data_IF_230576604462
#
_entry.id   IF_230576604462
#
_cell.length_a   1.000
_cell.length_b   1.000
_cell.length_c   1.000
_cell.angle_alpha   90.00
_cell.angle_beta   90.00
_cell.angle_gamma   90.00
#
_symmetry.space_group_name_H-M   'P 1'
#
loop_
_entity.id
_entity.type
_entity.pdbx_description
1 polymer ?
#
# COMPACT_ATOMS: atom_id res chain seq x y z
N UNK A 1 -46.79 -1.20 21.38
CA UNK A 1 -45.44 -1.49 22.43
C UNK A 1 -44.13 -0.94 21.76
N UNK A 2 -43.88 0.51 21.86
CA UNK A 2 -42.79 1.41 21.91
C UNK A 2 -41.29 1.04 21.21
N UNK A 3 -40.72 1.06 20.10
CA UNK A 3 -39.58 0.67 19.87
C UNK A 3 -39.21 2.05 20.23
N UNK A 4 -38.25 2.30 21.34
CA UNK A 4 -37.32 2.91 21.59
C UNK A 4 -36.13 3.47 20.41
N UNK A 5 -36.40 4.19 19.86
CA UNK A 5 -35.77 4.68 18.56
C UNK A 5 -34.51 4.98 20.04
N UNK A 6 -33.06 4.52 19.39
CA UNK A 6 -31.35 4.88 19.87
C UNK A 6 -31.05 5.91 19.53
N UNK A 7 -31.01 7.36 19.73
CA UNK A 7 -30.88 8.10 19.65
C UNK A 7 -29.24 8.64 20.14
N UNK A 8 -28.67 8.18 18.48
CA UNK A 8 -27.21 8.39 18.17
C UNK A 8 -26.48 10.04 18.28
N UNK A 9 -26.92 10.62 18.55
CA UNK A 9 -26.93 11.80 18.68
C UNK A 9 -26.21 12.41 17.48
N UNK A 10 -26.76 12.18 16.06
CA UNK A 10 -26.23 12.31 15.10
C UNK A 10 -27.17 13.34 14.38
N UNK A 11 -26.61 14.35 14.89
CA UNK A 11 -27.43 15.48 14.02
C UNK A 11 -27.02 15.21 12.53
N UNK A 12 -28.02 15.20 11.85
CA UNK A 12 -28.65 14.67 10.36
C UNK A 12 -29.01 16.69 10.40
N UNK A 13 -28.07 17.20 9.78
CA UNK A 13 -28.47 18.67 8.86
C UNK A 13 -29.18 18.30 7.76
N UNK A 14 -30.52 17.39 8.30
CA UNK A 14 -31.60 17.75 6.94
C UNK A 14 -31.77 19.45 6.98
N UNK A 15 -30.99 20.00 7.11
CA UNK A 15 -31.09 21.95 6.16
C UNK A 15 -30.49 21.94 4.94
N UNK A 16 -32.00 21.65 3.83
CA UNK A 16 -31.75 22.52 2.91
C UNK A 16 -30.69 22.11 2.21
N UNK A 17 -31.28 21.79 0.87
CA UNK A 17 -30.24 21.18 -0.39
C UNK A 17 -28.51 20.06 -0.44
N UNK A 18 -28.37 19.45 0.74
CA UNK A 18 -27.28 18.33 0.70
C UNK A 18 -27.80 17.36 -0.62
N UNK A 19 -27.08 17.21 -1.69
CA UNK A 19 -27.18 16.43 -2.81
C UNK A 19 -27.55 14.43 -1.83
N UNK A 20 -28.46 13.88 -2.21
CA UNK A 20 -28.38 12.61 -1.79
C UNK A 20 -27.19 11.52 -1.90
N UNK A 21 -26.59 10.66 -1.62
CA UNK A 21 -25.51 10.01 -1.63
C UNK A 21 -25.49 9.44 -3.02
N UNK A 22 -24.60 8.98 -3.95
CA UNK A 22 -25.26 9.00 -5.54
C UNK A 22 -23.79 7.97 -6.00
N UNK A 23 -23.83 7.85 -7.25
CA UNK A 23 -22.52 7.16 -8.08
C UNK A 23 -21.72 9.08 -8.43
N UNK A 24 -22.29 9.68 -8.22
CA UNK A 24 -21.03 10.91 -8.40
C UNK A 24 -19.91 10.83 -6.95
N UNK A 25 -20.91 10.23 -5.78
CA UNK A 25 -19.44 10.37 -4.52
C UNK A 25 -18.49 9.39 -4.50
N UNK A 26 -19.09 7.54 -5.56
CA UNK A 26 -18.60 6.95 -5.87
C UNK A 26 -16.93 7.06 -7.11
N UNK A 27 -17.69 7.36 -7.82
CA UNK A 27 -16.70 8.08 -8.63
C UNK A 27 -15.93 8.59 -8.44
N UNK A 28 -16.46 10.07 -7.51
CA UNK A 28 -15.65 10.86 -7.26
C UNK A 28 -14.75 10.25 -6.14
N UNK A 29 -14.95 9.99 -4.96
CA UNK A 29 -13.85 8.87 -4.30
C UNK A 29 -12.92 7.58 -4.77
N UNK A 30 -13.49 7.40 -6.07
CA UNK A 30 -12.40 6.11 -6.49
C UNK A 30 -11.91 7.25 -7.51
N UNK A 31 -11.84 8.32 -7.97
CA UNK A 31 -10.77 9.66 -8.73
C UNK A 31 -9.45 9.92 -7.65
N UNK A 32 -10.27 10.28 -5.92
CA UNK A 32 -8.93 10.15 -5.43
C UNK A 32 -8.19 9.73 -5.09
N UNK A 33 -8.28 8.19 -5.09
CA UNK A 33 -7.62 7.37 -4.68
C UNK A 33 -6.88 7.02 -6.24
N UNK A 34 -7.25 6.84 -6.91
CA UNK A 34 -6.61 6.85 -8.38
C UNK A 34 -5.61 8.28 -8.33
N UNK A 35 -5.65 9.31 -8.20
CA UNK A 35 -4.54 10.48 -8.04
C UNK A 35 -3.51 9.95 -7.07
N UNK A 36 -4.12 9.51 -5.87
CA UNK A 36 -2.79 8.86 -4.80
C UNK A 36 -2.17 7.92 -5.46
N UNK A 37 -2.51 7.10 -5.63
CA UNK A 37 -2.06 5.92 -6.01
C UNK A 37 -0.85 6.06 -7.10
N UNK A 38 -1.17 7.09 -8.26
CA UNK A 38 -0.53 6.93 -9.24
C UNK A 38 0.97 7.26 -8.84
N UNK A 39 0.73 8.63 -8.02
CA UNK A 39 1.98 9.28 -7.47
C UNK A 39 2.59 8.85 -6.15
N UNK A 40 2.51 7.80 -5.69
CA UNK A 40 2.55 7.03 -4.60
C UNK A 40 3.36 5.77 -5.57
N UNK A 41 2.74 5.38 -6.56
CA UNK A 41 3.01 3.70 -7.29
C UNK A 41 4.31 4.75 -7.89
N UNK A 42 4.29 5.92 -8.56
CA UNK A 42 5.61 6.29 -9.30
C UNK A 42 6.83 6.39 -8.68
N UNK A 43 6.50 6.85 -7.36
CA UNK A 43 7.95 7.41 -6.30
C UNK A 43 8.09 5.88 -6.25
N UNK A 44 7.41 4.83 -5.41
CA UNK A 44 7.82 3.55 -5.21
C UNK A 44 8.40 2.79 -5.99
N UNK A 45 7.77 2.70 -7.59
CA UNK A 45 8.32 2.14 -8.75
C UNK A 45 9.94 2.60 -9.10
N UNK A 46 10.39 3.97 -9.22
CA UNK A 46 11.26 4.69 -10.36
C UNK A 46 11.92 5.40 -9.16
N UNK A 47 11.83 5.93 -7.97
CA UNK A 47 12.66 7.02 -7.60
C UNK A 47 14.23 6.46 -7.04
N UNK A 48 13.98 5.16 -6.89
CA UNK A 48 15.51 4.53 -6.57
C UNK A 48 15.94 4.67 -7.86
N UNK A 49 15.84 4.09 -8.82
CA UNK A 49 16.05 4.13 -9.81
C UNK A 49 16.95 5.79 -10.51
N UNK A 50 15.76 6.96 -10.24
CA UNK A 50 16.13 8.09 -10.99
C UNK A 50 17.45 8.46 -9.86
N UNK A 51 17.56 8.06 -8.39
CA UNK A 51 18.53 8.76 -7.52
C UNK A 51 19.74 8.09 -7.85
N UNK A 52 20.02 6.76 -8.14
CA UNK A 52 21.08 5.90 -8.65
C UNK A 52 21.64 6.28 -9.68
N UNK A 53 20.84 5.75 -10.61
CA UNK A 53 21.01 6.03 -12.32
C UNK A 53 21.32 7.13 -12.63
N UNK A 54 20.27 8.32 -12.54
CA UNK A 54 20.37 9.54 -13.08
C UNK A 54 21.39 10.36 -12.56
N UNK A 55 20.90 11.20 -11.29
CA UNK A 55 21.58 11.54 -10.15
C UNK A 55 23.08 10.90 -9.47
N UNK A 56 23.09 9.85 -9.94
CA UNK A 56 24.08 8.94 -9.49
C UNK A 56 24.90 9.13 -7.60
N UNK A 57 23.64 9.22 -7.10
CA UNK A 57 23.65 8.88 -5.64
C UNK A 57 23.48 7.44 -5.53
N UNK A 58 25.00 7.22 -4.06
CA UNK A 58 25.34 5.62 -4.10
C UNK A 58 23.90 5.19 -3.38
N UNK A 59 23.73 3.73 -4.20
CA UNK A 59 22.43 3.05 -3.92
C UNK A 59 22.34 2.70 -2.00
N UNK A 60 23.29 2.73 -1.17
CA UNK A 60 23.00 2.71 0.38
C UNK A 60 22.55 4.05 0.65
N UNK A 61 23.26 5.25 -0.03
CA UNK A 61 23.04 6.25 0.68
C UNK A 61 21.03 6.60 0.29
N UNK A 62 20.57 6.35 -1.14
CA UNK A 62 19.25 6.29 -1.70
C UNK A 62 18.62 5.17 -0.28
N UNK A 63 19.31 4.34 -0.18
CA UNK A 63 18.93 3.02 1.13
C UNK A 63 18.24 3.90 2.36
N UNK A 64 19.18 4.52 2.91
CA UNK A 64 19.52 5.44 3.91
C UNK A 64 18.02 6.32 3.85
N UNK A 65 18.29 7.04 2.89
CA UNK A 65 17.42 8.29 2.81
C UNK A 65 15.60 7.17 2.84
N UNK A 66 15.83 5.87 1.92
CA UNK A 66 14.16 5.68 2.10
C UNK A 66 13.91 5.22 3.97
N UNK A 67 14.35 4.66 3.98
CA UNK A 67 15.00 4.48 5.72
C UNK A 67 14.08 5.34 6.43
N UNK A 68 15.05 6.63 6.31
CA UNK A 68 14.76 7.87 7.23
C UNK A 68 13.50 8.35 6.95
N UNK A 69 12.99 8.43 5.55
CA UNK A 69 11.67 9.26 5.56
C UNK A 69 10.49 8.53 6.15
N UNK A 70 10.70 6.69 5.29
CA UNK A 70 9.64 6.25 6.47
C UNK A 70 9.45 5.95 7.83
N UNK A 71 10.24 6.48 8.76
CA UNK A 71 10.50 6.70 10.22
C UNK A 71 9.74 8.16 10.27
N UNK A 72 9.99 9.68 9.64
CA UNK A 72 9.29 10.72 9.50
C UNK A 72 7.93 10.62 9.46
N UNK A 73 7.63 9.93 8.06
CA UNK A 73 6.13 9.24 7.97
C UNK A 73 5.61 8.95 9.21
N UNK A 74 6.14 7.60 9.53
CA UNK A 74 5.21 7.49 10.81
C UNK A 74 5.33 8.39 12.21
N UNK A 75 5.74 9.70 11.98
CA UNK A 75 6.08 10.80 12.89
C UNK A 75 4.56 11.62 12.35
N UNK A 76 4.91 12.04 11.14
CA UNK A 76 4.31 12.86 10.38
C UNK A 76 2.63 12.37 10.41
N UNK A 77 2.42 11.13 9.96
CA UNK A 77 1.21 10.93 9.82
C UNK A 77 -0.04 11.13 11.07
N UNK A 78 0.37 10.63 12.32
CA UNK A 78 -0.41 11.46 13.76
C UNK A 78 -0.39 12.25 13.56
N UNK A 79 0.66 13.20 13.43
CA UNK A 79 0.43 14.70 13.59
C UNK A 79 -0.16 15.29 12.33
N UNK A 80 -0.47 14.92 11.41
CA UNK A 80 -1.17 15.81 10.37
C UNK A 80 -2.74 14.98 10.79
N UNK A 81 -3.15 14.25 11.27
CA UNK A 81 -4.52 13.25 12.12
C UNK A 81 -4.93 14.02 12.98
N UNK A 82 -4.08 14.92 13.68
CA UNK A 82 -4.71 15.33 14.70
C UNK A 82 -4.54 16.86 13.93
N UNK A 83 -3.98 17.37 13.25
CA UNK A 83 -4.20 18.86 12.66
C UNK A 83 -5.31 18.62 11.58
N UNK A 84 -5.83 17.74 10.93
CA UNK A 84 -7.32 17.22 10.66
C UNK A 84 -8.14 17.02 11.43
N UNK A 85 -8.17 16.63 12.51
CA UNK A 85 -9.25 16.84 13.58
C UNK A 85 -9.86 17.94 14.12
N UNK A 86 -8.57 18.86 14.73
CA UNK A 86 -8.62 20.29 14.78
C UNK A 86 -9.06 21.21 14.26
N UNK A 87 -9.14 20.80 12.83
CA UNK A 87 -9.76 21.96 11.72
C UNK A 87 -10.97 22.25 11.77
N UNK A 88 -11.66 23.48 11.79
CA UNK A 88 -12.62 23.48 11.96
C UNK A 88 -13.89 23.57 10.57
N UNK A 89 -14.82 22.82 10.03
CA UNK A 89 -15.15 22.82 8.84
C UNK A 89 -15.02 23.95 8.48
N UNK A 90 -15.24 24.54 7.18
CA UNK A 90 -15.78 25.45 6.13
C UNK A 90 -16.80 25.27 5.30
N UNK A 91 -17.40 25.94 4.29
CA UNK A 91 -18.50 25.86 3.51
C UNK A 91 -18.36 24.55 2.48
N UNK A 92 -17.22 24.10 2.62
CA UNK A 92 -16.78 22.90 1.51
C UNK A 92 -16.72 21.66 1.98
N UNK A 93 -17.17 21.47 3.44
CA UNK A 93 -16.78 20.65 4.25
C UNK A 93 -15.34 20.87 5.33
N UNK A 94 -14.77 19.68 5.94
CA UNK A 94 -13.53 19.61 6.67
C UNK A 94 -12.54 18.83 5.80
N UNK A 95 -12.81 17.81 5.11
CA UNK A 95 -11.69 16.54 4.50
C UNK A 95 -11.98 17.36 3.22
N UNK A 96 -12.28 17.50 2.35
CA UNK A 96 -13.02 17.74 1.06
C UNK A 96 -11.49 18.92 0.73
N UNK A 97 -11.48 19.90 1.76
CA UNK A 97 -10.77 21.06 1.19
C UNK A 97 -9.02 20.87 0.86
N UNK A 98 -8.92 19.56 1.79
CA UNK A 98 -7.33 19.32 2.04
C UNK A 98 -7.00 18.63 0.52
N UNK A 99 -7.92 17.97 -0.61
CA UNK A 99 -7.76 17.78 -1.63
C UNK A 99 -7.60 18.47 -2.59
N UNK A 100 -8.09 19.77 -2.46
CA UNK A 100 -7.44 20.99 -3.61
C UNK A 100 -6.54 21.82 -2.89
N UNK A 101 -6.16 21.81 -1.45
CA UNK A 101 -4.68 22.43 -0.71
C UNK A 101 -3.39 21.83 -1.18
N UNK A 102 -3.58 20.46 -0.81
CA UNK A 102 -2.46 19.71 -1.06
C UNK A 102 -2.29 18.88 -2.53
N UNK A 103 -3.16 19.32 -3.22
CA UNK A 103 -2.59 18.63 -4.95
C UNK A 103 -1.67 19.27 -5.13
N UNK A 104 -1.84 20.64 -5.19
CA UNK A 104 -0.70 21.23 -5.82
C UNK A 104 1.08 20.61 -5.66
N UNK A 105 0.90 21.49 -4.09
CA UNK A 105 1.97 20.67 -3.53
C UNK A 105 2.43 19.46 -3.44
N UNK A 106 1.44 18.17 -3.52
CA UNK A 106 2.05 16.67 -3.60
C UNK A 106 2.74 16.66 -4.85
N UNK A 107 1.49 17.68 -6.12
CA UNK A 107 2.27 17.06 -7.52
C UNK A 107 3.48 17.75 -8.15
N UNK A 108 3.71 18.54 -7.61
CA UNK A 108 5.07 19.87 -7.16
C UNK A 108 6.17 19.15 -6.71
N UNK A 109 6.03 18.36 -5.45
CA UNK A 109 6.83 17.59 -4.68
C UNK A 109 7.34 16.84 -5.82
N UNK A 110 6.65 15.99 -5.85
CA UNK A 110 6.57 14.63 -6.79
C UNK A 110 7.11 14.76 -8.25
N UNK A 111 7.34 16.08 -8.81
CA UNK A 111 8.14 16.08 -10.32
C UNK A 111 9.39 16.47 -9.54
N UNK A 112 9.34 17.57 -8.18
CA UNK A 112 10.99 18.09 -8.03
C UNK A 112 12.00 16.43 -7.41
N UNK A 113 10.85 15.43 -6.80
CA UNK A 113 11.74 14.59 -7.06
C UNK A 113 12.76 13.96 -7.90
N UNK A 114 11.85 14.11 -9.23
CA UNK A 114 12.68 13.01 -10.52
C UNK A 114 13.10 14.55 -11.94
N UNK A 115 13.35 15.43 -11.09
CA UNK A 115 14.18 16.70 -11.34
C UNK A 115 15.74 16.80 -11.36
N UNK A 116 16.18 16.94 -12.45
CA UNK A 116 17.60 17.20 -12.61
C UNK A 116 18.05 18.75 -12.22
N UNK A 117 18.33 19.47 -11.11
CA UNK A 117 19.22 21.24 -11.26
C UNK A 117 20.63 20.85 -12.11
N UNK A 118 20.73 22.00 -13.01
CA UNK A 118 21.62 21.53 -14.17
C UNK A 118 22.73 22.66 -12.80
N UNK A 119 23.85 21.91 -12.81
CA UNK A 119 25.09 22.67 -12.42
C UNK A 119 25.55 22.35 -10.95
N UNK A 120 24.51 21.11 -10.19
CA UNK A 120 24.02 20.62 -9.02
C UNK A 120 25.65 20.52 -8.38
N UNK A 121 26.17 20.80 -7.54
CA UNK A 121 27.23 19.89 -6.87
C UNK A 121 27.28 18.29 -6.77
N UNK A 122 28.24 17.49 -6.46
CA UNK A 122 27.88 15.77 -6.03
C UNK A 122 27.32 16.38 -4.62
N UNK A 123 27.99 17.32 -3.82
CA UNK A 123 27.72 17.01 -2.10
C UNK A 123 26.69 17.79 -2.28
N UNK A 124 25.26 18.19 -3.12
CA UNK A 124 24.38 18.93 -2.67
C UNK A 124 23.38 18.08 -3.16
N UNK A 125 23.06 17.00 -3.97
CA UNK A 125 22.31 15.87 -4.49
C UNK A 125 21.88 15.13 -3.58
N UNK A 126 22.41 14.33 -2.71
CA UNK A 126 21.89 13.79 -1.33
C UNK A 126 21.00 14.83 -0.66
N UNK A 127 21.26 16.06 -0.03
CA UNK A 127 20.39 17.01 0.50
C UNK A 127 19.05 17.11 -0.14
N UNK A 128 19.27 17.32 -1.56
CA UNK A 128 18.24 17.63 -2.20
C UNK A 128 17.38 16.79 -2.73
N UNK A 129 17.54 15.81 -2.23
CA UNK A 129 16.88 13.72 -2.98
C UNK A 129 15.95 14.17 -1.26
N UNK A 130 16.98 14.55 0.22
CA UNK A 130 15.86 14.17 1.58
C UNK A 130 15.17 15.63 1.31
N UNK A 131 15.33 16.62 0.79
CA UNK A 131 14.22 17.49 1.29
C UNK A 131 13.43 17.54 -0.14
N UNK A 132 13.58 17.31 -1.04
CA UNK A 132 12.46 16.68 -2.20
C UNK A 132 11.08 15.38 -2.09
N UNK A 133 12.08 14.24 -1.45
CA UNK A 133 10.95 12.75 -0.80
C UNK A 133 10.40 13.21 0.43
N UNK A 134 11.49 13.53 1.11
CA UNK A 134 10.59 14.24 2.59
C UNK A 134 9.28 15.02 2.31
N UNK A 135 9.47 15.96 1.80
CA UNK A 135 8.74 17.11 1.10
C UNK A 135 7.50 16.67 0.58
N UNK A 136 7.99 16.03 -0.50
CA UNK A 136 6.68 14.74 -1.35
C UNK A 136 5.93 13.75 0.40
N UNK A 137 6.77 13.00 0.73
CA UNK A 137 6.10 12.21 1.77
C UNK A 137 4.94 13.41 3.01
N UNK A 138 5.53 13.97 3.09
CA UNK A 138 4.81 15.34 3.79
C UNK A 138 3.29 16.12 3.02
N UNK A 139 3.69 16.36 1.94
CA UNK A 139 2.42 17.16 0.72
C UNK A 139 1.63 15.76 0.82
N UNK A 140 2.11 14.32 0.36
CA UNK A 140 1.06 13.14 0.38
C UNK A 140 0.47 12.79 1.52
N UNK A 141 0.86 12.90 2.71
CA UNK A 141 0.03 12.84 3.90
C UNK A 141 -0.98 13.54 4.13
N UNK A 142 -0.97 15.23 4.10
CA UNK A 142 -1.58 15.92 4.03
C UNK A 142 -2.94 16.44 2.97
N UNK A 143 -2.71 15.06 2.14
CA UNK A 143 -4.17 14.89 0.83
C UNK A 143 -4.69 13.07 1.40
N UNK A 144 -3.58 12.41 1.42
CA UNK A 144 -4.04 11.04 1.77
C UNK A 144 -4.75 10.68 3.28
N UNK A 145 -4.15 11.26 4.53
CA UNK A 145 -5.16 11.15 5.53
C UNK A 145 -6.58 11.78 5.72
N UNK A 146 -7.01 13.09 5.24
CA UNK A 146 -8.27 13.33 4.99
C UNK A 146 -8.89 12.87 4.11
N UNK A 147 -8.36 11.82 2.81
CA UNK A 147 -8.68 11.56 1.88
C UNK A 147 -9.38 10.54 2.61
N UNK A 148 -8.65 9.33 3.57
CA UNK A 148 -9.21 8.30 3.57
C UNK A 148 -10.29 8.30 4.83
N UNK A 149 -10.27 9.74 5.55
CA UNK A 149 -11.40 10.26 6.24
C UNK A 149 -12.87 10.34 5.76
N UNK A 150 -12.64 10.79 4.38
CA UNK A 150 -13.99 11.25 3.74
C UNK A 150 -14.78 10.27 3.91
N UNK A 151 -14.59 8.99 3.29
CA UNK A 151 -15.43 8.11 3.25
C UNK A 151 -16.69 8.03 4.44
N UNK A 152 -15.89 8.22 6.01
CA UNK A 152 -16.89 8.61 7.37
C UNK A 152 -17.92 9.54 6.87
N UNK A 153 -17.60 10.73 6.91
CA UNK A 153 -18.42 11.58 6.50
C UNK A 153 -19.36 11.73 5.33
N UNK A 154 -19.09 10.83 4.45
CA UNK A 154 -20.05 10.85 3.13
C UNK A 154 -21.12 10.28 2.87
N UNK A 155 -21.45 9.11 4.11
CA UNK A 155 -22.82 8.09 4.60
C UNK A 155 -22.68 7.62 5.82
N UNK A 156 -23.58 7.26 6.40
CA UNK A 156 -23.36 6.65 7.40
C UNK A 156 -24.01 5.50 7.17
N UNK A 157 -24.35 4.99 6.00
CA UNK A 157 -24.87 3.99 5.25
C UNK A 157 -24.26 2.33 4.96
N UNK A 158 -24.10 1.37 5.89
CA UNK A 158 -22.65 0.88 5.73
C UNK A 158 -22.60 -0.14 4.56
N UNK A 159 -23.67 -0.44 3.97
CA UNK A 159 -23.49 -0.51 2.26
C UNK A 159 -23.05 0.52 1.18
N UNK A 160 -23.04 1.91 1.48
CA UNK A 160 -22.85 2.97 0.49
C UNK A 160 -21.38 3.23 1.23
N UNK A 161 -21.24 2.42 2.40
CA UNK A 161 -19.59 2.47 2.68
C UNK A 161 -18.55 1.62 2.14
N UNK A 162 -19.31 0.81 2.22
CA UNK A 162 -18.81 -0.95 1.06
C UNK A 162 -18.77 -0.59 -0.60
N UNK A 163 -19.61 0.23 -0.63
CA UNK A 163 -19.39 0.40 -2.32
C UNK A 163 -18.25 1.78 -2.41
N UNK A 164 -18.01 2.52 -1.38
CA UNK A 164 -17.04 3.29 -1.87
C UNK A 164 -15.67 2.80 -1.47
N UNK A 165 -15.69 1.81 -1.01
CA UNK A 165 -14.50 0.90 -0.26
C UNK A 165 -14.26 0.36 -1.66
N UNK A 166 -15.31 -0.42 -2.17
CA UNK A 166 -15.01 -1.12 -3.32
C UNK A 166 -14.33 -0.09 -4.67
N UNK A 167 -15.08 0.94 -4.52
CA UNK A 167 -14.65 2.09 -6.15
C UNK A 167 -13.55 2.41 -5.45
N UNK A 168 -12.82 2.54 -4.69
CA UNK A 168 -11.64 2.91 -3.96
C UNK A 168 -10.29 2.08 -4.33
N UNK A 169 -10.86 0.59 -4.27
CA UNK A 169 -10.01 -0.36 -5.24
C UNK A 169 -9.47 -0.36 -6.23
N UNK A 170 -11.26 0.03 -7.20
CA UNK A 170 -11.02 -0.03 -8.51
C UNK A 170 -10.13 1.27 -8.69
N UNK A 171 -9.88 2.15 -8.21
CA UNK A 171 -9.30 3.44 -8.21
C UNK A 171 -7.66 3.69 -8.13
N UNK A 172 -7.45 2.48 -7.38
CA UNK A 172 -5.97 2.00 -6.98
C UNK A 172 -5.53 0.77 -8.29
N UNK A 173 -6.61 0.25 -8.76
CA UNK A 173 -5.79 -0.85 -9.59
C UNK A 173 -6.01 -0.55 -11.33
N UNK A 174 -6.46 0.77 -11.37
CA UNK A 174 -6.77 1.42 -12.52
C UNK A 174 -5.66 3.01 -12.71
N UNK A 175 -4.55 3.00 -11.72
CA UNK A 175 -3.85 3.78 -11.31
C UNK A 175 -2.21 2.95 -11.65
N UNK A 176 -2.32 1.89 -11.26
CA UNK A 176 -1.28 0.58 -11.37
C UNK A 176 -1.09 0.45 -12.74
N UNK A 177 -2.41 0.01 -13.67
CA UNK A 177 -2.25 -0.75 -14.66
C UNK A 177 -2.17 1.22 -16.03
N UNK A 178 -2.31 2.05 -15.54
CA UNK A 178 -2.15 3.19 -16.05
C UNK A 178 -0.30 4.03 -15.92
N UNK A 179 -0.01 3.18 -14.69
CA UNK A 179 1.52 3.42 -14.57
C UNK A 179 2.44 2.07 -15.07
N UNK A 180 2.03 1.12 -14.62
CA UNK A 180 2.69 -0.30 -15.45
C UNK A 180 2.47 0.34 -17.22
N UNK A 181 1.74 0.65 -17.93
CA UNK A 181 1.77 0.83 -19.06
C UNK A 181 2.13 1.81 -19.62
N UNK A 182 2.57 2.86 -18.85
CA UNK A 182 2.80 4.56 -19.47
C UNK A 182 4.41 4.40 -19.27
N UNK A 183 5.04 4.86 -17.70
CA UNK A 183 6.00 4.98 -17.19
C UNK A 183 7.13 4.25 -17.85
N UNK A 184 6.79 3.14 -18.39
CA UNK A 184 8.04 2.57 -18.88
C UNK A 184 8.87 2.96 -19.97
N UNK A 185 7.27 3.39 -20.56
CA UNK A 185 7.65 4.17 -22.17
C UNK A 185 8.03 5.18 -22.50
N UNK A 186 7.94 6.09 -21.20
CA UNK A 186 8.76 7.38 -21.11
C UNK A 186 9.81 7.22 -20.55
N UNK A 187 9.97 6.65 -18.97
CA UNK A 187 11.07 6.42 -18.85
C UNK A 187 12.44 6.05 -19.20
N UNK A 188 12.12 5.16 -20.39
CA UNK A 188 13.18 4.18 -21.34
C UNK A 188 13.09 4.21 -22.64
N UNK A 189 12.39 5.68 -23.02
CA UNK A 189 11.88 5.70 -24.59
C UNK A 189 13.43 6.20 -25.47
N UNK A 190 14.93 6.12 -24.97
CA UNK A 190 15.95 6.40 -25.36
C UNK A 190 16.73 5.44 -25.36
N UNK A 191 15.95 3.76 -24.57
CA UNK A 191 16.57 2.54 -24.46
C UNK A 191 17.63 2.43 -23.09
N UNK A 192 17.48 3.83 -22.26
CA UNK A 192 17.58 3.66 -20.63
C UNK A 192 17.10 4.49 -20.22
N UNK A 193 17.34 4.64 -18.59
CA UNK A 193 16.88 6.10 -18.04
C UNK A 193 17.50 6.99 -17.75
N UNK A 194 16.33 7.85 -18.61
CA UNK A 194 16.94 8.98 -19.01
C UNK A 194 16.28 10.34 -18.02
N UNK A 195 16.89 11.33 -18.31
CA UNK A 195 16.41 12.50 -16.83
C UNK A 195 15.27 13.12 -17.48
N UNK A 196 15.12 13.07 -19.12
CA UNK A 196 13.77 13.78 -19.96
C UNK A 196 12.67 13.27 -19.44
N UNK A 197 12.70 11.63 -19.72
CA UNK A 197 11.71 10.58 -19.35
C UNK A 197 11.11 10.63 -18.08
N UNK A 198 12.29 11.03 -17.03
CA UNK A 198 11.14 10.46 -15.30
C UNK A 198 10.84 12.04 -15.26
N UNK A 199 11.38 13.44 -15.74
CA UNK A 199 10.51 14.60 -15.49
C UNK A 199 9.42 14.48 -16.54
N UNK A 200 9.26 13.80 -17.64
CA UNK A 200 7.91 13.91 -18.16
C UNK A 200 6.92 12.82 -17.48
N UNK A 201 7.67 11.88 -17.29
CA UNK A 201 6.51 11.24 -16.24
C UNK A 201 6.20 11.26 -15.23
N UNK A 202 7.13 12.15 -14.35
CA UNK A 202 6.58 13.04 -13.14
C UNK A 202 5.58 14.30 -13.54
N UNK A 203 5.70 14.74 -14.52
CA UNK A 203 4.72 15.76 -14.77
C UNK A 203 3.46 15.49 -14.99
N UNK A 204 3.49 14.73 -16.32
CA UNK A 204 2.25 13.78 -16.85
C UNK A 204 1.38 13.55 -15.40
N UNK A 205 1.68 12.08 -14.84
CA UNK A 205 1.21 11.95 -13.74
C UNK A 205 0.95 12.92 -12.60
N UNK A 206 1.75 13.66 -12.09
CA UNK A 206 1.38 14.69 -11.22
C UNK A 206 0.06 15.71 -12.25
N UNK A 207 -0.13 16.15 -13.53
CA UNK A 207 -1.01 16.57 -13.51
C UNK A 207 -2.06 15.93 -14.03
N UNK A 208 -2.25 14.55 -14.09
CA UNK A 208 -3.57 13.70 -14.21
C UNK A 208 -3.77 13.45 -12.99
N UNK A 209 -3.20 12.95 -11.70
CA UNK A 209 -3.19 13.34 -10.44
C UNK A 209 -4.16 14.85 -9.35
N UNK A 210 -3.64 15.72 -9.79
CA UNK A 210 -4.13 17.00 -9.57
C UNK A 210 -5.73 17.35 -10.25
N UNK A 211 -5.93 16.88 -11.82
CA UNK A 211 -7.25 16.27 -12.23
C UNK A 211 -8.24 15.45 -11.65
N UNK A 212 -7.44 14.32 -11.18
CA UNK A 212 -8.34 13.45 -10.35
C UNK A 212 -9.07 14.32 -9.01
N UNK A 213 -7.46 15.03 -8.35
CA UNK A 213 -8.06 15.86 -6.99
C UNK A 213 -9.26 16.63 -7.19
N UNK A 214 -9.40 17.70 -8.31
CA UNK A 214 -10.07 18.18 -8.87
C UNK A 214 -11.66 17.68 -8.87
N UNK A 215 -11.64 16.69 -9.38
CA UNK A 215 -12.61 16.24 -9.67
C UNK A 215 -13.16 15.30 -8.27
N UNK A 216 -12.53 14.67 -7.86
CA UNK A 216 -12.85 14.44 -6.36
C UNK A 216 -13.71 15.01 -5.31
N UNK A 217 -12.81 16.53 -5.20
CA UNK A 217 -13.21 17.57 -4.45
C UNK A 217 -14.91 17.85 -5.15
N UNK A 218 -15.23 18.10 -6.77
CA UNK A 218 -16.72 18.56 -7.51
C UNK A 218 -17.23 17.39 -7.12
N UNK A 219 -17.08 16.14 -7.10
CA UNK A 219 -18.33 15.17 -6.92
C UNK A 219 -18.55 14.22 -5.78
N UNK A 220 -17.26 14.44 -4.78
CA UNK A 220 -17.96 14.11 -3.82
C UNK A 220 -18.69 15.08 -2.53
N UNK A 221 -19.40 14.91 -1.49
CA UNK A 221 -20.03 15.58 -0.52
C UNK A 221 -19.88 15.09 0.91
N UNK A 222 -19.59 15.71 1.97
CA UNK A 222 -19.75 15.79 3.35
C UNK A 222 -21.23 15.52 3.51
N UNK A 223 -21.63 14.82 4.59
CA UNK A 223 -23.19 15.00 4.83
C UNK A 223 -22.93 14.99 6.40
N UNK A 224 -22.23 14.67 6.92
CA UNK A 224 -22.35 14.24 8.31
C UNK A 224 -21.23 14.84 9.31
N UNK A 225 -21.49 16.41 10.04
CA UNK A 225 -20.60 16.85 10.44
C UNK A 225 -20.63 15.90 12.05
N UNK A 226 -19.15 15.61 11.93
CA UNK A 226 -18.87 15.53 14.11
C UNK A 226 -18.91 16.83 14.36
N UNK A 227 -19.42 16.70 15.78
CA UNK A 227 -19.00 17.67 16.73
C UNK A 227 -18.38 17.49 17.50
N UNK A 228 -16.95 18.56 17.31
CA UNK A 228 -15.76 18.29 18.25
C UNK A 228 -15.58 18.05 19.76
N UNK A 229 -16.93 17.83 20.28
CA UNK A 229 -17.24 17.70 21.87
C UNK A 229 -17.34 16.37 22.29
N UNK A 230 -16.98 15.30 21.47
CA UNK A 230 -17.27 13.82 22.02
C UNK A 230 -15.97 13.79 22.34
N UNK A 231 -15.56 14.17 23.37
CA UNK A 231 -14.45 13.86 24.74
C UNK A 231 -14.41 12.64 25.47
N UNK A 232 -15.01 11.95 25.04
CA UNK A 232 -15.45 10.35 25.52
C UNK A 232 -14.53 9.19 24.68
N UNK A 233 -13.23 9.52 24.43
CA UNK A 233 -12.66 8.36 24.38
C UNK A 233 -12.01 8.21 25.57
N UNK A 234 -12.31 7.33 26.04
CA UNK A 234 -11.70 6.64 27.11
C UNK A 234 -10.51 6.20 27.18
N UNK A 235 -8.90 6.51 28.07
CA UNK A 235 -7.69 6.76 27.79
C UNK A 235 -7.33 5.11 27.94
N UNK A 236 -7.65 4.58 27.09
CA UNK A 236 -7.02 2.94 26.92
C UNK A 236 -5.42 3.42 27.27
N UNK A 237 -5.02 2.65 28.53
CA UNK A 237 -3.72 2.37 28.41
C UNK A 237 -2.80 1.72 27.42
N UNK A 238 -2.47 2.42 26.50
CA UNK A 238 -1.53 2.33 25.43
C UNK A 238 -0.47 0.72 25.66
N UNK A 239 -0.14 0.64 26.55
CA UNK A 239 1.12 -0.04 27.13
C UNK A 239 0.04 -1.67 27.50
N UNK A 240 -0.86 -1.71 27.91
CA UNK A 240 -1.65 -2.69 28.47
C UNK A 240 -2.36 -3.11 27.08
N UNK A 241 -2.72 -2.70 26.13
CA UNK A 241 -3.73 -2.81 25.13
C UNK A 241 -2.78 -3.22 23.94
N UNK A 242 -1.41 -3.28 23.93
CA UNK A 242 0.16 -3.61 23.24
C UNK A 242 0.33 -5.01 23.36
N UNK A 243 0.44 -5.27 25.23
CA UNK A 243 0.73 -6.60 25.33
C UNK A 243 -0.35 -7.49 25.59
N UNK A 244 -1.43 -7.08 24.95
CA UNK A 244 -2.76 -8.12 24.61
C UNK A 244 -2.71 -8.30 23.48
N UNK A 245 -2.21 -7.39 22.85
CA UNK A 245 -2.34 -8.16 21.43
C UNK A 245 -1.24 -9.09 20.73
N UNK A 246 -0.38 -9.01 21.70
CA UNK A 246 0.73 -10.26 21.35
C UNK A 246 0.04 -11.76 22.08
N UNK A 247 -0.73 -11.75 23.12
CA UNK A 247 -1.06 -12.86 23.15
C UNK A 247 -2.15 -13.28 22.62
N UNK A 248 -2.78 -12.41 21.53
CA UNK A 248 -3.54 -13.16 20.03
C UNK A 248 -2.65 -13.77 18.50
N UNK A 249 -2.48 -14.61 19.37
CA UNK A 249 -1.91 -15.93 18.14
C UNK A 249 -2.31 -15.47 16.92
N UNK A 250 -4.19 -15.47 16.43
CA UNK A 250 -4.37 -15.35 15.15
C UNK A 250 -3.48 -14.09 14.61
N UNK A 251 -3.66 -13.08 15.59
CA UNK A 251 -3.20 -11.41 14.88
C UNK A 251 -1.76 -11.46 14.71
N UNK A 252 -1.05 -11.88 15.44
CA UNK A 252 0.62 -12.48 15.44
C UNK A 252 1.08 -13.10 14.04
N UNK A 253 -0.34 -14.17 14.11
CA UNK A 253 -0.03 -14.87 12.55
C UNK A 253 -0.14 -14.37 11.27
N UNK A 254 -1.18 -13.64 11.56
CA UNK A 254 -0.99 -12.30 10.40
C UNK A 254 -0.39 -11.61 9.71
N UNK A 255 0.26 -10.54 10.87
CA UNK A 255 1.15 -9.49 11.31
C UNK A 255 2.38 -10.05 10.35
N UNK A 256 3.19 -11.35 10.91
CA UNK A 256 4.21 -11.93 10.20
C UNK A 256 3.94 -12.40 8.88
N UNK A 257 2.84 -13.38 8.61
CA UNK A 257 2.41 -13.73 7.41
C UNK A 257 2.35 -12.38 6.76
N UNK A 258 1.52 -11.54 6.82
CA UNK A 258 1.59 -10.06 6.04
C UNK A 258 2.55 -9.52 5.84
N UNK A 259 3.73 -9.45 6.92
CA UNK A 259 4.96 -8.79 6.40
C UNK A 259 5.68 -9.53 5.49
N UNK A 260 5.80 -10.43 5.66
CA UNK A 260 6.64 -11.87 4.25
C UNK A 260 5.88 -11.25 3.20
N UNK A 261 4.30 -11.24 3.05
CA UNK A 261 3.53 -10.76 1.63
C UNK A 261 4.12 -9.89 0.99
N UNK A 262 4.36 -8.04 1.90
CA UNK A 262 4.58 -7.30 1.64
C UNK A 262 5.73 -6.97 1.00
N UNK A 263 6.89 -7.41 1.61
CA UNK A 263 8.14 -8.04 1.08
C UNK A 263 7.65 -8.37 -0.42
N UNK A 264 7.40 -9.89 -0.29
CA UNK A 264 7.15 -10.26 -1.64
C UNK A 264 6.52 -9.02 -2.83
N UNK A 265 5.97 -8.24 -2.43
CA UNK A 265 5.04 -7.59 -3.29
C UNK A 265 5.85 -6.25 -3.66
N UNK A 266 6.25 -5.58 -2.54
CA UNK A 266 6.95 -4.03 -2.46
C UNK A 266 8.30 -3.88 -3.20
N UNK A 267 8.94 -5.31 -2.88
CA UNK A 267 10.54 -5.26 -3.48
C UNK A 267 10.59 -5.45 -4.83
N UNK A 268 10.04 -6.47 -5.32
CA UNK A 268 9.62 -6.22 -7.08
C UNK A 268 9.41 -5.13 -7.59
N UNK A 269 8.29 -4.38 -6.77
CA UNK A 269 7.79 -3.24 -7.53
C UNK A 269 9.26 -1.98 -7.73
N UNK A 270 10.17 -2.25 -6.56
CA UNK A 270 11.07 -0.98 -6.58
C UNK A 270 12.38 -1.60 -7.74
N UNK A 271 12.70 -3.17 -7.49
CA UNK A 271 13.53 -3.52 -8.47
C UNK A 271 13.93 -3.74 -9.90
N UNK A 272 12.03 -4.54 -9.83
CA UNK A 272 11.84 -4.95 -11.65
C UNK A 272 12.57 -3.84 -12.70
N UNK A 273 12.58 -2.22 -12.76
CA UNK A 273 13.52 -1.67 -13.27
C UNK A 273 15.25 -2.12 -13.61
N UNK A 274 15.63 -2.43 -12.46
CA UNK A 274 17.03 -2.65 -12.95
C UNK A 274 16.98 -4.74 -12.97
N UNK A 275 16.26 -5.44 -12.70
CA UNK A 275 16.22 -6.70 -13.18
C UNK A 275 16.02 -6.80 -14.87
N UNK A 276 15.20 -6.14 -15.33
CA UNK A 276 15.21 -6.09 -16.80
C UNK A 276 15.90 -5.49 -17.75
N UNK A 277 16.36 -3.87 -16.92
CA UNK A 277 17.76 -3.33 -17.28
C UNK A 277 18.73 -4.10 -17.54
N UNK A 278 19.51 -4.32 -16.45
CA UNK A 278 20.83 -4.68 -16.13
C UNK A 278 20.73 -6.45 -16.17
N UNK A 279 19.90 -7.28 -15.80
CA UNK A 279 19.98 -8.72 -16.33
C UNK A 279 19.27 -9.46 -17.26
N UNK A 280 18.68 -8.74 -18.01
CA UNK A 280 18.16 -9.21 -18.92
C UNK A 280 18.02 -8.20 -20.59
N UNK A 281 18.90 -7.18 -20.12
CA UNK A 281 19.15 -6.06 -21.29
C UNK A 281 18.32 -5.80 -21.96
N UNK A 282 16.78 -5.79 -21.33
CA UNK A 282 16.05 -4.85 -22.11
C UNK A 282 15.12 -4.25 -21.11
N UNK A 283 15.10 -3.13 -20.78
CA UNK A 283 13.83 -2.10 -20.00
C UNK A 283 12.48 -2.15 -20.79
N UNK A 284 12.32 -2.43 -22.08
CA UNK A 284 11.34 -2.13 -22.47
C UNK A 284 10.12 -3.46 -21.86
N UNK A 285 11.00 -4.44 -21.59
CA UNK A 285 9.90 -5.39 -20.70
C UNK A 285 9.19 -5.70 -19.56
N UNK A 286 9.79 -4.04 -18.53
CA UNK A 286 9.25 -3.54 -17.40
C UNK A 286 7.88 -3.41 -17.55
N UNK A 287 7.33 -2.63 -18.53
CA UNK A 287 5.80 -2.56 -18.82
C UNK A 287 5.11 -4.01 -18.66
N UNK A 288 4.97 -4.39 -19.94
CA UNK A 288 4.45 -5.68 -20.15
C UNK A 288 4.88 -6.90 -19.26
N UNK A 289 6.29 -7.32 -18.45
CA UNK A 289 6.41 -8.02 -17.67
C UNK A 289 5.55 -7.60 -15.96
N UNK A 290 5.34 -6.11 -15.91
CA UNK A 290 4.50 -5.74 -14.35
C UNK A 290 3.01 -5.81 -14.53
N UNK A 291 2.63 -5.61 -16.01
CA UNK A 291 0.80 -5.81 -16.05
C UNK A 291 0.60 -7.48 -16.29
N UNK A 292 1.46 -8.37 -16.71
CA UNK A 292 1.40 -9.71 -16.39
C UNK A 292 1.34 -9.99 -15.73
N UNK A 293 2.30 -9.72 -14.85
CA UNK A 293 2.13 -10.37 -13.34
C UNK A 293 0.91 -10.14 -12.76
N UNK A 294 0.26 -8.88 -12.75
CA UNK A 294 -0.93 -8.55 -12.29
C UNK A 294 -2.22 -10.04 -12.83
N UNK A 295 -2.11 -10.08 -13.67
CA UNK A 295 -3.31 -11.06 -14.23
C UNK A 295 -3.62 -12.09 -13.35
N UNK A 296 -2.57 -12.60 -12.78
CA UNK A 296 -2.64 -13.85 -11.27
C UNK A 296 -3.79 -13.85 -10.77
N UNK A 297 -3.53 -12.79 -10.07
CA UNK A 297 -4.33 -12.15 -8.61
C UNK A 297 -5.87 -11.75 -9.14
N UNK A 298 -6.07 -11.55 -10.42
CA UNK A 298 -7.75 -10.93 -10.97
C UNK A 298 -8.21 -12.06 -11.39
N UNK A 299 -7.43 -13.74 -11.76
CA UNK A 299 -8.01 -14.81 -11.96
C UNK A 299 -8.50 -16.08 -10.88
N UNK A 300 -8.16 -15.50 -9.61
CA UNK A 300 -7.94 -16.23 -8.38
C UNK A 300 -9.14 -15.76 -7.79
N UNK A 301 -9.74 -14.00 -8.07
CA UNK A 301 -10.95 -13.45 -7.21
C UNK A 301 -12.09 -14.98 -7.55
N UNK A 302 -12.82 -14.95 -8.64
CA UNK A 302 -13.89 -16.17 -8.38
C UNK A 302 -13.62 -16.96 -7.99
N UNK A 303 -12.92 -17.36 -7.72
CA UNK A 303 -12.46 -18.66 -6.90
C UNK A 303 -12.32 -19.08 -5.47
N UNK A 304 -12.18 -17.60 -4.76
CA UNK A 304 -11.37 -17.68 -3.71
C UNK A 304 -12.48 -17.88 -2.50
N UNK A 305 -13.87 -17.45 -2.87
CA UNK A 305 -14.70 -17.66 -2.30
C UNK A 305 -15.54 -19.19 -2.02
N UNK A 306 -15.27 -20.00 -3.24
CA UNK A 306 -15.83 -21.09 -3.10
C UNK A 306 -14.70 -22.06 -2.42
N UNK A 307 -12.85 -21.75 -2.81
CA UNK A 307 -12.03 -22.39 -1.16
C UNK A 307 -12.21 -22.31 0.04
N UNK A 308 -12.48 -20.92 0.16
CA UNK A 308 -12.74 -20.93 1.22
C UNK A 308 -13.85 -21.37 2.10
N UNK A 309 -15.08 -21.80 1.06
CA UNK A 309 -16.42 -22.06 1.74
C UNK A 309 -15.83 -24.03 2.03
N UNK A 310 -14.91 -24.26 1.19
CA UNK A 310 -14.81 -25.35 1.00
C UNK A 310 -13.60 -25.95 2.15
N UNK A 311 -12.61 -25.21 1.93
CA UNK A 311 -11.45 -25.78 3.25
C UNK A 311 -10.86 -24.54 4.25
N UNK A 312 -11.54 -23.58 4.29
CA UNK A 312 -11.33 -22.93 5.45
C UNK A 312 -10.60 -21.66 5.03
N UNK A 313 -10.31 -20.55 5.43
CA UNK A 313 -9.62 -18.99 5.41
C UNK A 313 -7.89 -19.55 5.78
N UNK A 314 -7.82 -19.93 6.57
CA UNK A 314 -6.43 -20.47 6.82
C UNK A 314 -5.52 -21.33 5.82
N UNK A 315 -6.61 -22.23 5.34
CA UNK A 315 -5.78 -23.20 4.75
C UNK A 315 -5.48 -22.74 3.26
N UNK A 316 -6.87 -22.16 2.90
CA UNK A 316 -6.64 -21.68 1.17
C UNK A 316 -5.03 -20.79 1.79
N UNK A 317 -5.22 -19.95 2.69
CA UNK A 317 -4.09 -18.63 2.46
C UNK A 317 -2.40 -19.47 2.86
N UNK A 318 -2.37 -20.75 3.65
CA UNK A 318 -1.54 -21.19 3.64
C UNK A 318 -1.11 -21.91 2.35
N UNK A 319 -2.05 -22.57 1.57
CA UNK A 319 -1.39 -22.72 0.05
C UNK A 319 -1.05 -22.23 -0.81
N UNK A 320 -1.68 -20.69 -0.66
CA UNK A 320 -1.29 -19.58 -1.39
C UNK A 320 0.14 -19.35 -1.09
N UNK A 321 0.16 -19.40 0.32
CA UNK A 321 1.99 -19.13 0.79
C UNK A 321 2.57 -20.19 0.14
N UNK A 322 2.31 -21.39 0.43
CA UNK A 322 2.79 -22.50 -0.38
C UNK A 322 3.27 -22.53 -2.12
N UNK A 323 2.07 -21.91 -2.73
CA UNK A 323 2.52 -21.98 -4.29
C UNK A 323 3.28 -21.00 -4.19
N UNK A 324 3.61 -19.36 -3.96
CA UNK A 324 4.22 -18.47 -4.01
C UNK A 324 5.66 -18.96 -3.63
N UNK A 325 5.62 -19.69 -2.54
CA UNK A 325 7.34 -20.27 -1.74
C UNK A 325 7.66 -21.42 -3.37
N UNK A 326 7.18 -22.42 -4.03
CA UNK A 326 7.89 -22.66 -4.93
C UNK A 326 7.85 -21.90 -6.32
N UNK A 327 6.68 -20.97 -6.57
CA UNK A 327 7.62 -19.78 -7.80
C UNK A 327 8.42 -19.11 -7.54
N UNK A 328 8.53 -18.43 -6.29
CA UNK A 328 9.68 -17.74 -6.01
C UNK A 328 10.87 -18.64 -5.63
N UNK A 329 10.68 -20.06 -5.50
CA UNK A 329 12.11 -20.80 -5.42
C UNK A 329 12.23 -21.38 -6.73
N UNK A 330 11.87 -21.25 -7.55
CA UNK A 330 11.94 -21.37 -9.01
C UNK A 330 12.76 -20.45 -9.65
N UNK A 331 12.46 -19.39 -9.11
CA UNK A 331 12.49 -18.17 -9.74
C UNK A 331 14.56 -17.55 -8.81
N UNK A 332 14.68 -18.31 -7.93
CA UNK A 332 15.70 -18.19 -6.99
C UNK A 332 17.04 -19.02 -7.69
N UNK A 333 16.71 -20.60 -7.08
CA UNK A 333 17.29 -21.47 -8.00
C UNK A 333 17.58 -21.89 -8.87
N UNK A 334 16.85 -21.73 -9.89
CA UNK A 334 17.18 -21.65 -11.54
C UNK A 334 17.86 -20.82 -11.89
N UNK A 335 19.19 -20.83 -12.76
CA UNK A 335 19.66 -19.98 -13.85
C UNK A 335 18.94 -19.61 -14.91
N UNK A 336 17.71 -18.81 -15.05
CA UNK A 336 17.03 -17.98 -15.55
C UNK A 336 17.52 -16.89 -16.33
N UNK A 337 17.72 -17.53 -18.05
CA UNK A 337 18.11 -15.99 -18.52
C UNK A 337 17.48 -15.67 -19.81
N UNK A 338 15.96 -16.44 -19.96
CA UNK A 338 14.76 -15.73 -20.36
C UNK A 338 14.41 -15.44 -20.00
N UNK A 339 13.38 -13.96 -20.35
CA UNK A 339 12.83 -12.94 -19.18
C UNK A 339 11.30 -13.53 -19.15
N UNK A 340 10.97 -14.40 -20.60
CA UNK A 340 9.89 -14.69 -20.62
C UNK A 340 9.75 -16.06 -19.57
N UNK A 341 10.19 -16.36 -19.69
CA UNK A 341 10.11 -17.91 -18.94
C UNK A 341 10.38 -16.91 -17.02
N UNK A 342 10.85 -16.32 -17.22
CA UNK A 342 10.78 -15.85 -15.60
C UNK A 342 9.44 -15.03 -15.74
N UNK A 343 8.87 -14.52 -16.73
CA UNK A 343 7.57 -13.63 -16.44
C UNK A 343 6.20 -14.80 -15.92
N UNK A 344 6.71 -15.95 -16.53
CA UNK A 344 5.22 -17.27 -16.68
C UNK A 344 5.79 -17.82 -15.29
N UNK A 345 7.26 -17.84 -15.00
CA UNK A 345 7.16 -18.47 -13.03
C UNK A 345 6.48 -17.64 -12.22
N UNK A 346 6.85 -16.03 -12.60
CA UNK A 346 6.48 -15.31 -11.85
C UNK A 346 4.63 -14.52 -11.62
N UNK A 347 4.24 -15.17 -12.48
CA UNK A 347 2.80 -15.35 -12.61
C UNK A 347 2.40 -16.26 -11.61
N UNK A 348 2.97 -17.87 -12.05
CA UNK A 348 2.69 -18.91 -11.34
C UNK A 348 3.17 -18.44 -9.86
N UNK A 349 4.22 -17.99 -9.20
CA UNK A 349 3.78 -17.24 -7.80
C UNK A 349 2.77 -16.32 -7.66
N UNK A 350 2.43 -15.63 -8.70
CA UNK A 350 1.30 -14.47 -8.32
C UNK A 350 0.34 -15.03 -7.94
N UNK A 351 -0.28 -16.20 -8.88
CA UNK A 351 -1.13 -16.87 -8.22
C UNK A 351 -1.63 -17.13 -6.80
N UNK A 352 -0.65 -17.47 -6.01
CA UNK A 352 -0.13 -17.97 -4.87
C UNK A 352 -0.61 -16.04 -3.84
N UNK A 353 0.16 -15.04 -4.27
CA UNK A 353 -0.08 -13.75 -3.25
C UNK A 353 -0.91 -12.87 -3.75
N UNK A 354 -1.82 -13.65 -4.81
CA UNK A 354 -3.17 -13.06 -5.38
C UNK A 354 -4.14 -13.63 -4.35
N UNK A 355 -4.19 -15.41 -3.80
CA UNK A 355 -4.93 -15.94 -3.09
C UNK A 355 -4.75 -15.43 -1.63
N UNK A 356 -3.66 -14.99 -1.18
CA UNK A 356 -3.04 -14.44 0.40
C UNK A 356 -3.87 -12.86 0.64
N UNK A 357 -3.62 -12.25 -0.60
CA UNK A 357 -4.00 -10.86 -1.03
C UNK A 357 -5.44 -10.44 -0.90
N UNK A 358 -6.21 -11.81 -1.39
CA UNK A 358 -7.94 -11.63 -1.49
C UNK A 358 -8.35 -11.98 0.28
N UNK A 359 -7.66 -12.45 1.10
CA UNK A 359 -7.71 -13.09 2.14
C UNK A 359 -7.53 -12.00 3.14
N UNK A 360 -6.51 -11.76 3.23
CA UNK A 360 -5.80 -11.17 4.56
C UNK A 360 -6.69 -10.60 5.05
N UNK A 361 -7.45 -9.18 4.41
CA UNK A 361 -8.86 -8.60 5.22
C UNK A 361 -9.22 -9.68 6.07
N UNK A 362 -9.62 -10.32 5.63
CA UNK A 362 -10.78 -10.99 6.36
C UNK A 362 -10.63 -11.85 7.24
N UNK A 363 -8.79 -12.37 7.41
CA UNK A 363 -8.02 -13.12 8.35
C UNK A 363 -7.68 -11.78 9.70
N UNK A 364 -7.89 -10.64 9.10
CA UNK A 364 -7.73 -8.98 9.95
C UNK A 364 -8.69 -9.59 11.07
N UNK A 365 -10.27 -9.01 10.43
CA UNK A 365 -11.90 -9.54 10.78
C UNK A 365 -11.86 -10.59 11.83
N UNK A 366 -11.14 -11.97 10.89
CA UNK A 366 -11.29 -12.94 12.29
C UNK A 366 -10.16 -13.11 13.34
N UNK A 367 -9.31 -12.38 13.30
CA UNK A 367 -8.51 -12.22 14.53
C UNK A 367 -9.22 -10.70 15.64
N UNK A 368 -10.10 -9.60 14.88
CA UNK A 368 -10.66 -8.56 15.49
C UNK A 368 -11.94 -10.13 16.82
N UNK A 369 -12.38 -10.66 15.97
CA UNK A 369 -13.50 -11.35 16.59
C UNK A 369 -12.78 -12.35 17.65
N UNK A 370 -11.28 -12.81 17.71
CA UNK A 370 -10.79 -13.37 18.27
C UNK A 370 -10.41 -12.84 19.40
N UNK A 371 -9.99 -11.13 19.52
CA UNK A 371 -9.46 -10.88 20.04
C UNK A 371 -10.53 -10.50 21.58
N UNK A 372 -11.84 -10.29 21.11
CA UNK A 372 -13.04 -10.14 21.86
C UNK A 372 -13.37 -11.51 22.29
N UNK A 373 -13.27 -12.94 22.11
CA UNK A 373 -13.46 -14.21 22.63
C UNK A 373 -12.61 -14.29 23.59
N UNK A 374 -11.08 -13.74 23.44
CA UNK A 374 -9.81 -13.99 24.22
C UNK A 374 -10.14 -13.17 25.30
N UNK A 375 -10.83 -11.94 25.18
CA UNK A 375 -10.66 -10.35 26.10
C UNK A 375 -11.88 -9.78 27.21
N UNK A 376 -12.71 -10.28 26.35
CA UNK A 376 -14.26 -10.09 26.55
C UNK A 376 -14.83 -8.52 26.03
N UNK A 377 -13.32 -8.13 25.12
CA UNK A 377 -13.83 -6.37 24.60
C UNK A 377 -13.61 -6.68 23.42
N UNK A 378 -14.64 -6.03 22.11
CA UNK A 378 -14.18 -5.69 21.33
C UNK A 378 -13.09 -4.65 20.36
N UNK A 379 -12.00 -4.70 20.48
CA UNK A 379 -10.65 -3.62 20.26
C UNK A 379 -10.70 -3.71 18.87
N UNK A 380 -11.36 -3.63 17.69
CA UNK A 380 -11.22 -3.11 16.42
C UNK A 380 -10.12 -1.99 15.86
N UNK A 381 -10.24 -1.04 16.39
CA UNK A 381 -9.27 -0.21 16.29
C UNK A 381 -7.52 -0.27 16.50
N UNK A 382 -7.51 -1.16 17.88
CA UNK A 382 -6.03 -1.27 18.26
C UNK A 382 -5.66 -2.62 17.39
N UNK A 383 -6.44 -3.41 16.76
CA UNK A 383 -5.98 -4.52 16.29
C UNK A 383 -5.77 -4.20 14.49
N UNK A 384 -6.56 -3.09 13.93
CA UNK A 384 -6.12 -2.51 12.54
C UNK A 384 -4.81 -1.39 13.02
N UNK A 385 -4.87 -0.69 13.98
CA UNK A 385 -3.68 -0.23 13.94
C UNK A 385 -2.27 -1.12 13.88
N UNK A 386 -2.39 -1.90 14.57
CA UNK A 386 -1.51 -2.98 14.43
C UNK A 386 -1.14 -3.94 13.58
N UNK A 387 -2.25 -3.83 12.82
CA UNK A 387 -1.87 -4.44 11.20
C UNK A 387 -0.86 -3.07 10.20
N UNK A 388 -2.03 -1.92 10.49
CA UNK A 388 -0.79 -0.85 9.54
C UNK A 388 -0.18 -0.62 10.27
N UNK A 389 0.21 -0.78 11.06
CA UNK A 389 1.89 -0.61 11.54
C UNK A 389 2.73 -1.59 11.38
N UNK A 390 2.23 -2.86 10.60
CA UNK A 390 3.22 -4.25 9.91
C UNK A 390 3.71 -3.56 8.65
N UNK A 391 2.53 -3.20 8.07
CA UNK A 391 2.50 -2.22 6.31
C UNK A 391 3.58 -1.42 6.55
N UNK A 392 3.65 -0.42 7.27
CA UNK A 392 4.60 0.86 7.49
C UNK A 392 5.76 0.11 7.55
N UNK A 393 6.25 -1.04 8.36
CA UNK A 393 7.38 -0.99 8.49
C UNK A 393 7.98 -2.05 7.23
N UNK A 394 6.62 -3.19 7.01
CA UNK A 394 7.35 -3.83 5.41
C UNK A 394 7.65 -2.44 4.30
N UNK A 395 6.84 -1.90 4.39
CA UNK A 395 7.30 -0.89 3.29
C UNK A 395 8.53 0.27 3.70
N UNK A 396 9.16 0.70 5.10
CA UNK A 396 10.60 0.70 5.30
C UNK A 396 11.81 0.49 5.42
N UNK A 397 11.12 -1.30 5.72
CA UNK A 397 12.66 -2.51 5.49
C UNK A 397 12.45 -2.73 3.71
N UNK A 398 11.28 -2.37 3.01
CA UNK A 398 12.00 -2.72 1.21
C UNK A 398 12.43 -1.59 0.73
N UNK A 399 12.12 -0.11 0.93
CA UNK A 399 12.80 1.05 1.05
C UNK A 399 14.58 0.43 1.17
N UNK A 400 14.69 0.14 2.47
CA UNK A 400 15.91 -0.02 2.88
C UNK A 400 16.66 -0.92 1.94
N UNK A 401 16.10 -2.21 2.56
CA UNK A 401 16.90 -3.43 1.91
C UNK A 401 16.90 -3.18 0.36
N UNK A 402 15.87 -2.60 -0.27
CA UNK A 402 16.35 -2.29 -1.69
C UNK A 402 17.38 -1.43 -2.23
N UNK A 403 17.73 -0.49 -1.26
CA UNK A 403 18.92 0.18 -1.52
C UNK A 403 20.53 0.01 -0.91
N UNK A 404 20.14 -0.92 -0.08
CA UNK A 404 21.32 -1.48 0.85
C UNK A 404 21.87 -2.59 0.00
N UNK A 405 20.89 -3.73 -0.14
CA UNK A 405 21.54 -4.65 -1.11
C UNK A 405 22.11 -4.33 -2.62
N UNK A 406 21.51 -3.40 -3.22
CA UNK A 406 21.85 -2.48 -4.19
C UNK A 406 23.59 -2.33 -3.79
N UNK A 407 23.43 -1.77 -2.88
CA UNK A 407 25.29 -1.36 -2.29
C UNK A 407 26.33 -2.59 -2.10
N UNK A 408 25.59 -3.26 -1.49
CA UNK A 408 26.46 -4.43 -1.21
C UNK A 408 26.76 -5.60 -2.08
N UNK A 409 25.69 -5.41 -3.10
CA UNK A 409 26.73 -6.26 -4.54
C UNK A 409 27.31 -5.22 -4.93
N UNK A 410 27.24 -4.11 -5.09
CA UNK A 410 28.93 -3.05 -5.76
C UNK A 410 27.81 -2.43 -6.70
N UNK A 411 26.51 -2.09 -6.63
CA UNK A 411 25.88 -1.64 -7.99
C UNK A 411 26.37 -0.14 -8.52
N UNK A 412 27.36 0.16 -9.57
CA UNK A 412 27.45 1.14 -9.73
C UNK A 412 26.72 2.11 -10.56
N UNK A 413 26.49 2.94 -9.29
CA UNK A 413 25.42 4.28 -9.65
C UNK A 413 26.10 5.05 -10.87
N UNK A 414 24.96 5.42 -11.62
CA UNK A 414 25.04 6.31 -13.08
C UNK A 414 25.78 5.33 -14.10
N UNK A 415 26.45 4.18 -13.89
CA UNK A 415 27.20 3.66 -14.90
C UNK A 415 26.23 2.97 -16.23
N UNK A 416 26.84 3.23 -17.55
CA UNK A 416 25.96 2.33 -18.64
C UNK A 416 25.56 1.35 -18.39
N UNK A 417 26.23 0.70 -17.94
CA UNK A 417 26.17 -0.83 -17.97
C UNK A 417 26.75 -1.26 -16.68
N UNK A 418 25.97 -2.06 -15.83
CA UNK A 418 26.64 -3.29 -14.53
C UNK A 418 27.37 -4.53 -15.25
N UNK A 419 28.47 -4.54 -14.55
CA UNK A 419 29.00 -6.34 -14.82
C UNK A 419 28.14 -7.63 -14.38
N UNK A 420 28.81 -8.60 -14.90
CA UNK A 420 27.53 -9.73 -14.88
C UNK A 420 27.30 -9.95 -13.37
N UNK A 421 28.39 -9.94 -12.33
CA UNK A 421 28.20 -10.07 -11.18
C UNK A 421 27.67 -9.53 -10.93
N UNK A 422 27.64 -8.02 -10.52
CA UNK A 422 26.32 -7.14 -10.35
C UNK A 422 24.75 -7.09 -10.64
N UNK A 423 24.53 -7.70 -11.84
CA UNK A 423 23.36 -8.22 -12.90
C UNK A 423 23.05 -9.22 -11.80
N UNK A 424 24.02 -10.43 -11.76
CA UNK A 424 23.12 -11.63 -11.36
C UNK A 424 22.75 -11.49 -9.56
N UNK A 425 23.70 -10.42 -9.02
CA UNK A 425 23.16 -9.86 -7.87
C UNK A 425 22.16 -9.35 -7.85
N UNK A 426 21.49 -8.64 -9.04
CA UNK A 426 20.13 -7.88 -8.73
C UNK A 426 18.95 -8.67 -8.90
N UNK A 427 19.40 -9.83 -9.61
CA UNK A 427 18.10 -10.95 -9.96
C UNK A 427 18.21 -11.73 -8.54
N UNK A 428 19.36 -12.34 -7.77
CA UNK A 428 19.08 -12.65 -6.52
C UNK A 428 18.70 -12.24 -5.46
N UNK A 429 18.62 -10.81 -5.46
CA UNK A 429 17.98 -9.87 -4.34
C UNK A 429 16.73 -10.30 -4.64
N UNK A 430 16.00 -9.98 -5.67
CA UNK A 430 14.64 -9.48 -6.27
C UNK A 430 13.87 -11.16 -6.44
N UNK A 431 14.55 -11.85 -5.64
CA UNK A 431 14.18 -13.03 -5.82
C UNK A 431 14.31 -14.00 -4.38
N UNK A 432 15.38 -13.66 -3.75
CA UNK A 432 15.41 -14.02 -2.69
C UNK A 432 14.89 -13.80 -1.74
N UNK A 433 14.80 -12.44 -1.14
CA UNK A 433 13.88 -11.69 -0.74
C UNK A 433 12.08 -11.95 -0.31
N UNK A 434 11.53 -12.29 -1.72
CA UNK A 434 10.22 -12.54 -1.72
C UNK A 434 10.12 -13.92 -1.43
N UNK A 435 11.14 -14.68 -1.75
CA UNK A 435 10.71 -16.65 -1.73
C UNK A 435 11.30 -16.83 0.50
N UNK A 436 12.02 -15.59 0.30
CA UNK A 436 12.04 -16.00 2.32
C UNK A 436 10.90 -15.37 2.93
N UNK A 437 10.33 -14.28 2.73
CA UNK A 437 9.55 -13.32 2.74
C UNK A 437 7.92 -14.13 2.85
N UNK A 438 7.82 -15.12 1.96
CA UNK A 438 6.44 -16.27 1.79
C UNK A 438 6.74 -17.42 2.34
N UNK A 439 8.61 -17.74 2.40
CA UNK A 439 8.36 -19.03 3.56
C UNK A 439 7.99 -18.20 4.99
N UNK A 440 8.39 -17.36 5.22
CA UNK A 440 8.43 -16.35 6.90
C UNK A 440 6.49 -16.51 7.23
N UNK A 441 5.89 -16.32 5.60
CA UNK A 441 4.27 -16.15 5.70
C UNK A 441 3.91 -17.61 5.77
N UNK A 442 4.10 -18.41 5.26
CA UNK A 442 3.89 -19.89 5.63
C UNK A 442 4.09 -20.64 6.55
N UNK A 443 5.11 -20.39 7.52
CA UNK A 443 5.30 -20.93 8.53
C UNK A 443 4.56 -19.92 9.62
N UNK A 444 4.16 -19.14 9.68
CA UNK A 444 3.58 -18.16 10.67
C UNK A 444 1.87 -18.60 10.42
N UNK A 445 1.48 -18.99 9.52
CA UNK A 445 0.50 -19.59 8.82
C UNK A 445 0.19 -20.80 9.69
N UNK A 446 1.07 -21.82 9.76
CA UNK A 446 1.00 -22.87 9.93
C UNK A 446 1.42 -23.44 11.42
N UNK A 447 2.26 -22.59 11.81
CA UNK A 447 2.55 -22.48 13.52
C UNK A 447 2.29 -21.47 14.59
N UNK A 448 1.96 -20.24 13.95
CA UNK A 448 1.32 -19.55 14.43
C UNK A 448 -0.06 -19.16 14.49
N UNK A 449 -0.49 -18.61 13.32
CA UNK A 449 -2.44 -18.82 13.33
C UNK A 449 -2.56 -20.23 13.70
N UNK A 450 -3.90 -19.72 14.62
CA UNK A 450 -4.39 -20.98 15.33
C UNK A 450 -5.66 -20.65 15.16
N UNK A 451 -6.85 -19.99 13.74
CA UNK A 451 -7.81 -20.22 13.72
C UNK A 451 -8.20 -20.97 12.31
N UNK A 452 -8.49 -21.69 12.04
CA UNK A 452 -8.81 -23.19 11.64
C UNK A 452 -10.65 -23.15 11.26
N UNK A 453 -10.94 -23.90 10.51
CA UNK A 453 -12.48 -23.31 9.71
C UNK A 453 -13.63 -24.32 11.14
N UNK A 454 -12.85 -24.65 11.85
CA UNK A 454 -13.57 -25.53 12.71
C UNK A 454 -13.86 -24.48 14.28
N UNK A 455 -12.35 -24.20 14.63
CA UNK A 455 -11.85 -23.34 15.69
C UNK A 455 -12.73 -21.77 15.74
N UNK A 456 -12.88 -21.25 14.09
CA UNK A 456 -13.37 -20.18 13.77
C UNK A 456 -15.06 -20.09 13.96
N UNK A 457 -15.49 -21.02 13.80
CA UNK A 457 -16.97 -21.78 13.84
C UNK A 457 -16.89 -21.28 15.48
N UNK A 458 -16.56 -22.28 16.39
CA UNK A 458 -16.53 -22.62 17.96
C UNK A 458 -16.82 -20.50 18.90
N UNK A 459 -15.36 -20.06 18.04
CA UNK A 459 -15.93 -18.93 18.37
C UNK A 459 -16.88 -17.80 18.25
N UNK A 460 -17.00 -18.23 16.94
CA UNK A 460 -18.26 -16.98 16.46
C UNK A 460 -19.68 -17.88 17.29
N UNK A 461 -19.86 -18.94 17.43
CA UNK A 461 -20.81 -19.31 17.81
C UNK A 461 -21.34 -18.96 19.40
N UNK A 462 -19.77 -19.42 20.36
CA UNK A 462 -20.04 -18.57 21.65
C UNK A 462 -19.40 -16.76 21.63
N UNK A 463 -19.35 -16.16 20.98
CA UNK A 463 -19.40 -15.00 20.95
C UNK A 463 -21.13 -14.70 20.68
N UNK A 464 -21.71 -15.32 19.85
CA UNK A 464 -23.27 -15.10 19.18
C UNK A 464 -23.91 -15.08 20.55
N UNK A 465 -23.65 -16.36 21.55
CA UNK A 465 -24.41 -16.84 22.81
C UNK A 465 -23.71 -15.54 23.95
N UNK A 466 -22.48 -15.38 23.72
CA UNK A 466 -22.10 -13.87 24.73
C UNK A 466 -22.92 -12.54 24.41
N UNK A 467 -23.41 -12.20 23.07
CA UNK A 467 -24.01 -11.11 22.56
C UNK A 467 -25.41 -11.44 22.72
N UNK A 468 -26.51 -12.39 23.16
CA UNK A 468 -27.21 -12.81 23.09
C UNK A 468 -27.85 -13.04 24.52
N UNK A 469 -26.71 -12.40 25.32
CA UNK A 469 -27.26 -12.57 26.72
C UNK A 469 -26.78 -11.14 27.00
#
# INVERSE_FOLDING_TARGET
>A
MDAKKFDLGINNTEGENVKPFGNSDRYGYMLGDLGNSLLFNLIGSYLLLFYTDVLGIGAAAVGTLMVVARIWDAINDPMMGVLVDRSKPNKNGKFRPYLMRAAIPVGLMAVLCFTVIPGISDSFKLPYAYITYIGFGMAYTAINIPYGSLASVMTSDPVERTSLSTFRSIGAILANLILMGVAPKLVFADGGASAAGFLKAAVIFAVISNICYFLAFKMTTERIQHNVNDESKEKVSLGKSVSMLFKNRALVGIMVASFGLLLAMFLPQSLNPYLYKDYFGNANLVGPASLLSMIPSFLVIPFGGKLVAKYGKKEVTAAGFAIATIGYGLLFFLPITNPYIFIAINCFAGIGTGLINLLVWALVGDAIDYQEYITGKREEGIVYAAYSLVRKLSQAVVGGVSGFALGIIGYQSGAAQQTAEVANGVKNIITAVPFFGVILGLLAMIFIYNLTKSRLEEVNNELKLRRSN
#
